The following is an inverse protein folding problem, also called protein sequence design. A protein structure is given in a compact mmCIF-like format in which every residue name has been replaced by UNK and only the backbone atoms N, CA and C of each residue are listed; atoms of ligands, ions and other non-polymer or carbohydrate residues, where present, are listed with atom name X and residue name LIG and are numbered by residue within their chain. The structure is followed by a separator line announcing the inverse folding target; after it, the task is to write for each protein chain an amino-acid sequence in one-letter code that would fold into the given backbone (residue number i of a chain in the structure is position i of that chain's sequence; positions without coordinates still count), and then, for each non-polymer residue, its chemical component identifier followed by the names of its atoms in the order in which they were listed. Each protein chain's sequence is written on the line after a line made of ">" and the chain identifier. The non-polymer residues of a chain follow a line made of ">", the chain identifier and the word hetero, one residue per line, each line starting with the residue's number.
data_IF_771150060641
#
_entry.id   IF_771150060641
#
_cell.length_a   1.000
_cell.length_b   1.000
_cell.length_c   1.000
_cell.angle_alpha   90.00
_cell.angle_beta   90.00
_cell.angle_gamma   90.00
#
_symmetry.space_group_name_H-M   'P 1'
#
loop_
_entity.id
_entity.type
_entity.pdbx_description
1 polymer ?
#
# COMPACT_ATOMS: atom_id res chain seq x y z
N UNK A 1 43.00 -7.78 -22.42
CA UNK A 1 42.34 -6.63 -23.37
C UNK A 1 41.12 -6.72 -24.41
N UNK A 2 40.24 -6.08 -23.53
CA UNK A 2 38.89 -6.22 -24.34
C UNK A 2 38.26 -5.27 -23.92
N UNK A 3 37.94 -4.12 -25.14
CA UNK A 3 37.91 -2.82 -25.34
C UNK A 3 36.49 -2.60 -24.48
N UNK A 4 36.90 -1.13 -23.96
CA UNK A 4 35.91 -0.30 -23.94
C UNK A 4 34.93 0.65 -24.70
N UNK A 5 34.39 0.19 -25.73
CA UNK A 5 33.63 0.40 -27.11
C UNK A 5 31.69 0.18 -27.07
N UNK A 6 31.16 -0.20 -25.60
CA UNK A 6 29.96 -0.28 -25.82
C UNK A 6 29.08 0.52 -25.06
N UNK A 7 29.39 1.84 -24.75
CA UNK A 7 28.65 2.78 -23.67
C UNK A 7 28.20 4.17 -24.31
N UNK A 8 28.75 4.16 -25.30
CA UNK A 8 28.67 5.98 -25.87
C UNK A 8 27.85 6.24 -26.91
N UNK A 9 26.60 4.97 -27.30
CA UNK A 9 25.76 5.52 -28.19
C UNK A 9 24.28 5.74 -27.44
N UNK A 10 23.81 6.74 -27.03
CA UNK A 10 22.23 6.30 -27.31
C UNK A 10 21.75 7.88 -26.24
N UNK A 11 22.55 9.02 -26.63
CA UNK A 11 21.97 10.44 -26.79
C UNK A 11 21.97 10.78 -27.77
N UNK A 12 21.77 11.03 -28.46
CA UNK A 12 21.23 11.87 -29.98
C UNK A 12 20.34 11.74 -31.01
N UNK A 13 19.07 11.92 -30.26
CA UNK A 13 18.35 12.54 -31.20
C UNK A 13 17.57 13.64 -31.15
N UNK A 14 17.24 14.78 -31.39
CA UNK A 14 16.13 15.71 -32.24
C UNK A 14 16.35 16.56 -30.85
N UNK A 15 15.78 17.76 -30.95
CA UNK A 15 15.38 18.53 -31.96
C UNK A 15 15.96 20.42 -31.79
N UNK A 16 15.94 20.80 -33.50
CA UNK A 16 16.54 22.03 -33.59
C UNK A 16 16.14 22.77 -34.73
N UNK A 17 15.87 23.63 -34.82
CA UNK A 17 14.78 24.72 -35.45
C UNK A 17 13.40 25.32 -34.82
N UNK A 18 13.09 26.36 -34.75
CA UNK A 18 13.41 27.60 -35.14
C UNK A 18 12.56 28.72 -34.27
N UNK A 19 13.76 29.55 -34.05
CA UNK A 19 13.45 31.12 -34.90
C UNK A 19 14.57 32.49 -34.69
N UNK A 20 14.69 32.74 -35.55
CA UNK A 20 15.86 33.95 -35.25
C UNK A 20 15.10 35.40 -35.33
N UNK A 21 15.84 35.89 -34.29
CA UNK A 21 16.02 37.51 -34.56
C UNK A 21 14.76 38.65 -34.53
N UNK A 22 14.80 39.44 -33.46
CA UNK A 22 14.57 40.95 -34.71
C UNK A 22 13.48 41.95 -32.91
N UNK A 23 13.80 42.79 -33.20
CA UNK A 23 13.10 44.20 -32.53
C UNK A 23 13.15 44.37 -31.40
N UNK A 24 13.88 45.76 -31.04
CA UNK A 24 13.51 46.41 -30.07
C UNK A 24 12.30 47.94 -30.99
N UNK A 25 11.61 48.13 -30.05
CA UNK A 25 10.39 49.21 -30.37
C UNK A 25 9.64 49.23 -28.69
N UNK A 26 10.48 50.39 -28.29
CA UNK A 26 9.24 51.35 -27.79
C UNK A 26 8.31 51.28 -27.92
N UNK A 27 6.85 51.45 -27.07
CA UNK A 27 5.71 51.97 -27.23
C UNK A 27 5.29 52.32 -26.11
N UNK A 28 4.76 54.12 -25.95
CA UNK A 28 4.64 55.05 -24.97
C UNK A 28 3.07 54.68 -24.90
N UNK A 29 3.23 54.34 -23.19
CA UNK A 29 1.85 54.64 -22.51
C UNK A 29 0.75 56.14 -23.03
N UNK A 30 -0.52 55.60 -23.23
CA UNK A 30 -1.45 56.36 -23.03
C UNK A 30 -2.58 55.46 -22.99
N UNK A 31 -3.97 56.45 -22.20
CA UNK A 31 -5.40 56.23 -21.94
C UNK A 31 -5.68 54.55 -21.43
N UNK A 32 -6.62 54.60 -20.43
CA UNK A 32 -7.49 55.86 -19.57
C UNK A 32 -8.51 55.33 -18.75
N UNK A 33 -8.81 55.83 -17.93
CA UNK A 33 -10.10 55.91 -16.93
C UNK A 33 -11.04 55.10 -16.68
N UNK A 34 -12.26 55.11 -15.65
CA UNK A 34 -13.09 53.86 -16.01
C UNK A 34 -14.88 53.87 -16.26
N UNK A 35 -15.39 52.94 -16.27
CA UNK A 35 -17.05 52.98 -16.35
C UNK A 35 -17.50 51.96 -15.32
N UNK A 36 -18.35 52.69 -14.01
CA UNK A 36 -19.42 52.03 -13.81
C UNK A 36 -20.56 51.67 -14.49
N UNK A 37 -21.51 50.47 -13.92
CA UNK A 37 -23.03 50.43 -13.63
C UNK A 37 -23.40 50.62 -12.11
N UNK A 38 -24.08 51.79 -11.62
CA UNK A 38 -25.36 51.73 -11.94
C UNK A 38 -26.34 50.71 -11.20
N UNK A 39 -26.70 51.43 -10.06
CA UNK A 39 -27.83 51.10 -9.40
C UNK A 39 -29.34 50.89 -9.79
N UNK A 40 -30.28 50.43 -10.11
CA UNK A 40 -31.70 50.82 -10.26
C UNK A 40 -32.67 50.07 -9.07
N UNK A 41 -33.03 51.06 -8.44
CA UNK A 41 -34.26 50.84 -7.35
C UNK A 41 -35.43 50.56 -8.19
N UNK A 42 -36.38 50.10 -7.91
CA UNK A 42 -37.73 49.96 -7.93
C UNK A 42 -38.67 49.66 -6.75
N UNK A 43 -39.46 50.50 -6.47
CA UNK A 43 -40.36 50.65 -5.38
C UNK A 43 -41.88 50.11 -5.77
N UNK A 44 -42.65 50.15 -4.71
CA UNK A 44 -44.40 50.47 -5.04
C UNK A 44 -44.76 48.71 -5.04
N UNK A 45 -45.40 48.29 -4.29
CA UNK A 45 -46.77 49.01 -3.31
C UNK A 45 -47.46 47.53 -2.49
N UNK A 46 -48.16 47.96 -1.67
CA UNK A 46 -49.24 47.69 -1.25
C UNK A 46 -49.92 46.08 -0.59
N UNK A 47 -50.52 46.00 0.17
CA UNK A 47 -51.49 44.68 0.51
C UNK A 47 -52.55 44.74 -0.08
N UNK A 48 -53.40 43.98 0.04
CA UNK A 48 -54.20 43.75 1.35
C UNK A 48 -54.76 42.01 1.41
N UNK A 49 -54.98 41.68 2.62
CA UNK A 49 -55.62 40.77 3.55
C UNK A 49 -56.41 39.24 2.75
N UNK A 50 -56.23 37.97 3.47
CA UNK A 50 -56.81 36.80 3.78
C UNK A 50 -57.06 36.08 2.29
N UNK A 51 -56.55 34.64 3.12
CA UNK A 51 -57.37 33.22 2.71
C UNK A 51 -56.15 32.44 3.54
N UNK A 52 -56.95 31.57 3.80
CA UNK A 52 -56.15 30.59 4.94
C UNK A 52 -54.86 29.50 3.80
N UNK A 53 -54.43 29.46 4.98
CA UNK A 53 -53.16 28.75 4.33
C UNK A 53 -52.74 27.20 5.04
N UNK A 54 -53.21 26.15 3.98
CA UNK A 54 -53.56 24.51 4.41
C UNK A 54 -51.88 24.34 4.92
N UNK A 55 -50.90 24.88 5.46
CA UNK A 55 -49.22 24.63 5.82
C UNK A 55 -49.30 25.18 7.44
N UNK A 56 -49.54 25.76 8.16
CA UNK A 56 -49.63 26.39 9.11
C UNK A 56 -50.67 25.81 10.47
N UNK A 57 -50.75 24.39 10.10
CA UNK A 57 -51.20 23.59 11.39
C UNK A 57 -49.90 22.99 11.51
N UNK A 58 -48.68 23.36 12.91
CA UNK A 58 -48.08 23.12 13.77
C UNK A 58 -47.90 21.84 14.44
N UNK A 59 -48.36 20.65 13.98
CA UNK A 59 -48.22 19.32 14.15
C UNK A 59 -47.84 18.38 12.90
N UNK A 60 -46.31 18.15 13.46
CA UNK A 60 -45.53 17.86 12.18
C UNK A 60 -46.38 15.98 12.41
N UNK A 61 -46.48 15.52 11.00
CA UNK A 61 -47.67 14.74 10.50
C UNK A 61 -46.42 13.62 10.83
N UNK A 62 -45.14 13.62 11.07
CA UNK A 62 -44.15 12.59 11.49
C UNK A 62 -43.75 12.40 13.09
N UNK A 63 -44.60 13.02 13.67
CA UNK A 63 -44.83 13.31 15.09
C UNK A 63 -45.73 11.82 15.76
N UNK A 64 -46.74 11.48 15.21
CA UNK A 64 -47.82 10.47 15.49
C UNK A 64 -46.94 9.10 15.53
N UNK A 65 -46.02 9.09 14.39
CA UNK A 65 -45.23 7.74 14.23
C UNK A 65 -44.80 7.45 14.75
N UNK A 66 -43.90 7.93 15.81
CA UNK A 66 -42.60 7.72 16.68
C UNK A 66 -43.42 7.57 18.07
N UNK A 67 -44.59 8.13 18.74
CA UNK A 67 -45.42 8.12 19.88
C UNK A 67 -45.58 6.84 20.11
N UNK A 68 -45.63 5.21 19.60
CA UNK A 68 -45.63 4.03 19.63
C UNK A 68 -44.42 3.45 19.91
N UNK A 69 -43.11 4.25 19.87
CA UNK A 69 -42.27 3.58 19.74
C UNK A 69 -41.23 4.08 21.10
N UNK A 70 -42.08 4.16 22.24
CA UNK A 70 -41.46 4.40 23.47
C UNK A 70 -41.52 2.66 24.11
N UNK A 71 -40.67 2.49 25.16
CA UNK A 71 -40.13 1.02 25.81
C UNK A 71 -39.47 -0.11 24.76
N UNK A 72 -39.07 -0.46 24.78
CA UNK A 72 -37.57 -1.15 24.58
C UNK A 72 -36.47 -0.78 24.92
N UNK A 73 -35.64 -1.14 25.59
CA UNK A 73 -34.34 -0.73 25.77
C UNK A 73 -33.74 -0.98 24.13
N UNK A 74 -32.69 0.36 24.17
CA UNK A 74 -32.30 0.03 22.61
C UNK A 74 -30.81 -0.47 22.81
N UNK A 75 -30.78 -1.28 21.99
CA UNK A 75 -29.06 -1.95 21.98
C UNK A 75 -28.19 -0.84 21.08
N UNK A 76 -27.73 0.13 21.69
CA UNK A 76 -26.81 1.11 21.17
C UNK A 76 -25.67 -0.19 20.00
N UNK A 77 -25.70 -0.04 19.01
CA UNK A 77 -24.99 -0.81 18.25
C UNK A 77 -23.77 0.83 16.73
N UNK A 78 -23.23 1.67 17.54
CA UNK A 78 -22.34 2.66 16.83
C UNK A 78 -21.74 2.13 15.77
N UNK A 79 -21.92 2.36 14.67
CA UNK A 79 -20.70 1.62 13.41
C UNK A 79 -19.46 2.10 14.05
N UNK A 80 -18.56 1.57 14.56
CA UNK A 80 -17.16 1.99 14.78
C UNK A 80 -16.67 0.71 13.66
N UNK A 81 -15.66 1.59 13.26
CA UNK A 81 -14.71 1.42 11.93
C UNK A 81 -13.82 -0.22 12.15
N UNK A 82 -13.73 -0.91 11.82
CA UNK A 82 -12.97 -2.19 11.89
C UNK A 82 -11.50 -1.98 12.42
N UNK A 83 -11.44 -1.63 13.98
CA UNK A 83 -10.69 -2.36 14.70
C UNK A 83 -10.74 -3.67 15.15
N UNK A 84 -10.16 -5.00 14.55
CA UNK A 84 -10.44 -6.15 15.35
C UNK A 84 -11.12 -6.31 16.58
N UNK A 85 -11.71 -7.54 17.05
CA UNK A 85 -12.33 -7.22 18.57
C UNK A 85 -11.32 -7.37 19.32
N UNK A 86 -11.22 -6.15 20.04
CA UNK A 86 -9.94 -6.47 21.06
C UNK A 86 -11.08 -7.42 22.61
N UNK A 87 -9.94 -8.82 21.70
CA UNK A 87 -10.59 -10.06 22.98
C UNK A 87 -10.11 -9.22 24.26
N UNK A 88 -11.68 -9.22 24.71
CA UNK A 88 -11.07 -8.61 26.07
C UNK A 88 -10.48 -10.44 27.09
N UNK A 89 -9.06 -9.91 27.50
CA UNK A 89 -8.72 -11.53 28.14
C UNK A 89 -9.16 -12.14 28.74
N UNK A 90 -8.90 -13.04 28.64
CA UNK A 90 -10.23 -14.34 29.42
C UNK A 90 -9.23 -14.33 30.76
N UNK A 91 -10.10 -14.63 32.24
CA UNK A 91 -9.74 -14.15 33.69
C UNK A 91 -8.20 -15.10 33.56
N UNK A 92 -8.11 -16.52 32.92
CA UNK A 92 -6.71 -17.23 32.49
C UNK A 92 -5.85 -16.01 32.33
N UNK A 93 -5.66 -15.67 31.25
CA UNK A 93 -4.89 -14.60 30.55
C UNK A 93 -4.39 -13.37 31.45
N UNK A 94 -5.62 -13.01 32.27
CA UNK A 94 -5.74 -11.37 33.07
C UNK A 94 -4.83 -12.17 34.13
N UNK A 95 -4.85 -13.60 34.62
CA UNK A 95 -4.34 -13.83 35.84
C UNK A 95 -2.39 -13.97 35.72
N UNK A 96 -2.29 -14.24 34.31
CA UNK A 96 -0.96 -15.36 34.08
C UNK A 96 -0.31 -13.80 33.71
N UNK A 97 -1.07 -12.44 33.28
CA UNK A 97 -0.16 -11.30 32.69
C UNK A 97 -0.02 -10.74 33.87
N UNK A 98 -0.92 -10.81 35.14
CA UNK A 98 -0.39 -10.50 36.78
C UNK A 98 0.64 -11.13 37.51
N UNK A 99 0.34 -12.13 37.19
CA UNK A 99 1.47 -13.71 37.70
C UNK A 99 2.97 -13.06 37.02
N UNK A 100 2.92 -13.10 35.44
CA UNK A 100 4.03 -11.99 34.85
C UNK A 100 4.51 -10.80 35.72
N UNK A 101 3.97 -9.53 35.79
CA UNK A 101 4.29 -8.76 36.39
C UNK A 101 4.90 -8.43 37.84
N UNK A 102 4.20 -9.11 38.60
CA UNK A 102 4.24 -9.44 39.84
C UNK A 102 5.86 -10.63 39.76
N UNK A 103 6.24 -11.33 38.80
CA UNK A 103 7.31 -11.86 39.31
C UNK A 103 8.55 -10.41 38.57
N UNK A 104 8.01 -9.96 37.95
CA UNK A 104 9.43 -8.96 37.05
C UNK A 104 9.55 -7.99 38.24
N UNK A 105 8.78 -7.29 39.24
CA UNK A 105 8.96 -6.45 40.33
C UNK A 105 9.60 -6.85 41.29
N UNK A 106 9.08 -8.37 41.55
CA UNK A 106 10.24 -9.25 42.33
C UNK A 106 11.44 -9.21 42.12
N UNK A 107 11.56 -9.82 40.63
CA UNK A 107 12.81 -10.05 40.17
C UNK A 107 13.86 -8.38 40.27
N UNK A 108 13.21 -7.07 40.22
CA UNK A 108 13.87 -5.91 40.26
C UNK A 108 13.70 -5.30 41.59
N UNK A 109 13.03 -5.80 42.73
CA UNK A 109 13.46 -5.57 44.04
C UNK A 109 14.06 -6.74 45.24
N UNK A 110 14.34 -7.42 43.95
CA UNK A 110 15.39 -8.74 44.60
C UNK A 110 16.75 -8.27 43.84
N UNK A 111 16.78 -7.66 42.73
CA UNK A 111 18.13 -7.06 42.27
C UNK A 111 18.35 -5.51 43.05
N UNK A 112 17.89 -4.73 43.42
CA UNK A 112 17.55 -3.50 44.20
C UNK A 112 18.56 -3.85 45.46
N UNK A 113 17.86 -5.19 46.30
CA UNK A 113 18.32 -5.42 47.84
C UNK A 113 19.33 -6.28 47.80
N UNK A 114 20.36 -6.78 46.86
CA UNK A 114 21.55 -6.58 46.56
C UNK A 114 21.91 -7.86 48.05
N UNK A 115 20.99 -8.71 48.07
CA UNK A 115 21.12 -9.61 49.76
C UNK A 115 20.95 -11.09 48.87
N UNK A 116 22.42 -11.65 48.81
CA UNK A 116 22.80 -12.74 48.25
C UNK A 116 22.23 -13.57 49.73
N UNK A 117 21.23 -14.28 50.16
CA UNK A 117 21.07 -15.34 51.23
C UNK A 117 20.68 -16.76 50.60
N UNK A 118 21.42 -17.63 50.63
CA UNK A 118 21.21 -19.17 50.61
C UNK A 118 20.35 -19.54 51.76
N UNK A 119 19.38 -20.04 51.84
CA UNK A 119 18.46 -20.40 52.40
C UNK A 119 17.75 -21.90 51.57
N UNK A 120 18.27 -23.18 52.36
CA UNK A 120 17.97 -24.41 51.85
C UNK A 120 16.35 -24.24 52.33
N UNK A 121 15.73 -24.72 51.63
CA UNK A 121 14.63 -25.77 52.01
C UNK A 121 14.32 -26.82 51.00
N UNK A 122 13.90 -28.03 51.58
CA UNK A 122 14.13 -29.61 50.38
C UNK A 122 12.59 -29.62 49.95
N UNK A 123 12.26 -29.47 48.48
CA UNK A 123 11.36 -30.54 48.08
C UNK A 123 11.23 -31.21 46.88
N UNK A 124 11.65 -32.37 46.86
CA UNK A 124 11.51 -33.12 45.52
C UNK A 124 10.21 -32.89 45.29
N UNK A 125 9.79 -32.60 43.17
CA UNK A 125 9.41 -33.77 42.38
C UNK A 125 10.23 -33.05 41.40
N UNK A 126 11.22 -33.93 40.69
CA UNK A 126 11.38 -33.50 38.93
C UNK A 126 10.75 -33.15 38.09
N UNK A 127 10.81 -31.79 37.12
CA UNK A 127 10.68 -31.97 35.87
C UNK A 127 11.73 -31.08 35.24
N UNK A 128 12.14 -31.38 34.37
CA UNK A 128 13.30 -29.94 33.51
C UNK A 128 14.54 -29.32 34.42
N UNK A 129 15.81 -30.17 34.31
CA UNK A 129 16.75 -29.52 34.56
C UNK A 129 17.52 -28.69 33.88
N UNK A 130 16.68 -27.67 33.57
CA UNK A 130 17.64 -26.61 32.13
C UNK A 130 17.18 -24.80 33.33
N UNK A 131 18.40 -24.58 34.02
CA UNK A 131 18.27 -23.73 34.60
C UNK A 131 17.13 -22.41 34.36
N UNK A 132 17.12 -21.56 35.20
CA UNK A 132 16.56 -20.25 34.58
C UNK A 132 17.37 -19.15 33.61
N UNK A 133 18.16 -19.58 34.07
CA UNK A 133 20.06 -19.34 32.97
C UNK A 133 19.84 -19.97 31.56
N UNK A 134 19.00 -20.84 31.17
CA UNK A 134 18.70 -21.33 30.13
C UNK A 134 17.25 -20.42 29.20
N UNK A 135 16.53 -20.21 30.08
CA UNK A 135 15.07 -19.62 29.87
C UNK A 135 15.37 -17.87 29.68
N UNK A 136 16.47 -17.36 30.29
CA UNK A 136 16.98 -16.07 30.22
C UNK A 136 17.83 -16.14 29.14
N UNK A 137 18.66 -17.06 29.17
CA UNK A 137 19.19 -17.42 27.83
C UNK A 137 18.82 -17.53 26.54
N UNK A 138 17.61 -17.72 26.63
CA UNK A 138 16.54 -18.19 25.06
C UNK A 138 16.00 -16.66 24.95
N UNK A 139 15.95 -15.93 25.65
CA UNK A 139 15.00 -14.13 25.92
C UNK A 139 16.03 -13.72 25.67
N UNK A 140 17.40 -14.04 26.17
CA UNK A 140 18.64 -13.19 25.55
C UNK A 140 19.15 -13.33 23.86
N UNK A 141 18.57 -14.30 23.40
CA UNK A 141 18.70 -14.47 21.84
C UNK A 141 17.70 -13.39 20.75
N UNK A 142 18.36 -12.20 21.19
CA UNK A 142 17.88 -11.05 20.30
C UNK A 142 16.55 -11.09 20.45
N UNK A 143 16.07 -9.77 21.15
CA UNK A 143 15.50 -8.79 20.48
C UNK A 143 16.37 -8.32 19.74
N UNK A 144 16.69 -8.01 18.44
CA UNK A 144 17.56 -7.48 17.04
C UNK A 144 16.97 -5.88 17.46
N UNK A 145 18.11 -5.42 17.80
CA UNK A 145 17.91 -3.96 18.39
C UNK A 145 16.98 -3.28 17.34
N UNK A 146 16.05 -3.40 17.96
CA UNK A 146 14.81 -2.25 16.62
C UNK A 146 15.84 -1.10 17.09
N UNK A 147 16.23 -0.98 15.68
CA UNK A 147 17.02 0.05 15.39
C UNK A 147 15.64 1.17 14.79
N UNK A 148 15.17 1.83 16.55
CA UNK A 148 14.41 2.92 16.64
C UNK A 148 14.47 3.76 15.98
N UNK A 149 14.28 4.33 14.42
CA UNK A 149 14.99 5.07 13.78
C UNK A 149 16.61 5.41 13.21
N UNK A 150 16.38 4.70 11.95
CA UNK A 150 17.63 5.29 11.32
C UNK A 150 17.85 7.08 11.27
N UNK A 151 19.51 7.47 11.11
CA UNK A 151 19.63 8.58 11.35
C UNK A 151 18.47 9.37 9.88
N UNK A 152 18.45 8.82 8.79
CA UNK A 152 17.83 9.11 7.94
C UNK A 152 16.14 9.17 7.81
N UNK A 153 15.53 8.50 8.81
CA UNK A 153 14.29 8.54 9.39
C UNK A 153 14.02 10.27 10.12
N UNK A 154 14.94 9.89 10.92
CA UNK A 154 15.20 11.85 11.72
C UNK A 154 15.09 12.59 10.85
N UNK A 155 16.02 12.50 9.49
CA UNK A 155 16.16 13.55 8.74
C UNK A 155 15.12 13.90 8.31
N UNK A 156 14.42 13.04 7.82
CA UNK A 156 13.01 12.74 6.48
C UNK A 156 11.80 13.60 7.79
N UNK A 157 11.42 13.01 9.22
CA UNK A 157 10.73 13.75 9.71
C UNK A 157 11.38 15.02 10.13
N UNK A 158 12.27 15.70 10.25
CA UNK A 158 12.49 16.93 10.14
C UNK A 158 12.06 17.79 9.07
N UNK A 159 12.35 17.03 8.16
CA UNK A 159 12.15 17.91 6.42
C UNK A 159 10.67 17.64 6.17
N UNK A 160 9.74 16.66 6.73
CA UNK A 160 8.26 16.44 6.79
C UNK A 160 8.00 17.91 7.61
N UNK A 161 8.31 17.97 9.17
CA UNK A 161 7.30 18.98 9.71
C UNK A 161 7.82 20.78 9.08
N UNK A 162 9.16 20.52 8.67
CA UNK A 162 9.37 21.63 8.06
C UNK A 162 8.59 22.03 6.64
N UNK A 163 7.90 21.28 5.82
CA UNK A 163 6.85 21.06 5.06
C UNK A 163 5.43 21.69 5.53
N UNK A 164 5.67 21.02 6.21
CA UNK A 164 4.02 20.91 7.12
C UNK A 164 3.68 22.62 7.84
N UNK A 165 4.98 23.44 8.32
CA UNK A 165 5.30 24.28 8.57
C UNK A 165 5.17 25.79 7.09
N UNK A 166 5.33 25.46 6.37
CA UNK A 166 5.26 26.40 5.45
C UNK A 166 3.13 26.70 4.99
N UNK A 167 3.00 27.52 5.07
CA UNK A 167 1.63 28.11 4.78
C UNK A 167 0.89 28.15 3.53
N UNK A 168 1.57 28.70 2.40
CA UNK A 168 1.59 29.10 1.08
C UNK A 168 2.21 27.93 0.19
N UNK A 169 1.73 27.49 -0.82
CA UNK A 169 2.39 27.08 -1.56
C UNK A 169 3.13 27.44 -2.39
N UNK A 170 3.60 28.76 -2.85
CA UNK A 170 4.81 29.10 -2.88
C UNK A 170 6.35 29.30 -1.88
N UNK A 171 5.48 29.40 -0.70
CA UNK A 171 6.55 29.34 0.60
C UNK A 171 7.25 28.36 0.27
N UNK A 172 6.55 26.85 0.50
CA UNK A 172 6.75 25.49 -0.04
C UNK A 172 7.60 25.43 -0.85
N UNK A 173 7.26 25.60 -2.36
CA UNK A 173 7.69 25.47 -3.51
C UNK A 173 9.65 26.40 -3.55
N UNK A 174 9.72 27.71 -2.31
CA UNK A 174 10.68 28.18 -2.43
C UNK A 174 11.46 27.28 -1.35
N UNK A 175 10.92 27.01 -0.49
CA UNK A 175 11.72 25.55 0.62
C UNK A 175 12.42 24.60 -0.26
N UNK A 176 11.17 23.45 -1.41
CA UNK A 176 11.77 22.36 -1.96
C UNK A 176 12.88 23.06 -3.27
N UNK A 177 12.89 24.05 -3.68
CA UNK A 177 14.09 24.32 -4.44
C UNK A 177 15.02 24.82 -3.63
N UNK A 178 15.14 25.20 -1.96
CA UNK A 178 16.63 25.49 -1.52
C UNK A 178 17.16 24.33 -0.97
N UNK A 179 15.83 23.80 -0.78
CA UNK A 179 16.21 22.43 0.09
C UNK A 179 16.77 20.80 -0.01
N UNK A 180 15.62 20.54 -0.72
CA UNK A 180 15.32 19.69 -2.01
C UNK A 180 16.32 19.41 -2.75
N UNK A 181 15.86 20.45 -3.95
CA UNK A 181 16.09 20.66 -4.71
C UNK A 181 18.05 20.79 -4.96
N UNK A 182 18.36 22.19 -3.71
CA UNK A 182 19.50 22.89 -3.85
C UNK A 182 20.73 21.59 -2.76
N UNK A 183 20.18 20.50 -2.03
CA UNK A 183 20.92 19.62 -1.59
C UNK A 183 21.33 18.77 -2.20
N UNK A 184 20.34 18.33 -3.20
CA UNK A 184 20.62 16.97 -3.99
C UNK A 184 21.63 17.75 -5.28
N UNK A 185 21.38 19.14 -5.54
CA UNK A 185 22.89 19.90 -6.58
C UNK A 185 24.00 19.60 -6.23
N UNK A 186 23.98 19.90 -4.63
CA UNK A 186 25.21 19.76 -4.09
C UNK A 186 26.00 18.53 -3.77
N UNK A 187 25.47 17.44 -3.68
CA UNK A 187 25.80 15.80 -3.56
C UNK A 187 26.44 15.56 -5.33
N UNK A 188 25.29 16.11 -6.24
CA UNK A 188 25.80 15.96 -7.61
C UNK A 188 27.27 16.59 -7.76
N UNK A 189 27.62 17.96 -7.55
CA UNK A 189 28.53 18.25 -7.68
C UNK A 189 29.86 18.15 -6.94
N UNK A 190 29.49 17.74 -5.57
CA UNK A 190 30.54 16.89 -5.18
C UNK A 190 30.64 15.56 -5.47
N UNK A 191 29.94 14.73 -6.25
CA UNK A 191 30.56 13.69 -6.67
C UNK A 191 31.32 13.70 -8.01
N UNK A 192 30.87 14.72 -8.70
CA UNK A 192 31.94 15.42 -9.83
C UNK A 192 33.22 15.83 -9.97
N UNK A 193 32.99 16.42 -8.12
CA UNK A 193 34.83 16.84 -7.77
C UNK A 193 35.08 15.93 -7.49
N UNK A 194 34.80 14.98 -7.23
CA UNK A 194 35.17 13.70 -6.49
C UNK A 194 35.84 12.43 -7.48
N UNK A 195 35.04 12.33 -9.04
CA UNK A 195 35.26 11.98 -9.72
C UNK A 195 36.48 12.44 -10.57
N UNK A 196 36.57 13.80 -10.83
CA UNK A 196 37.64 14.13 -11.43
C UNK A 196 38.86 14.62 -10.92
N UNK A 197 38.84 14.49 -9.66
CA UNK A 197 39.93 14.42 -8.46
C UNK A 197 40.76 12.85 -9.06
N UNK A 198 39.51 11.99 -8.76
CA UNK A 198 40.53 10.36 -8.49
C UNK A 198 40.57 10.28 -10.32
N UNK A 199 39.75 10.95 -11.03
CA UNK A 199 40.49 10.88 -12.61
C UNK A 199 41.94 11.13 -12.78
N UNK A 200 42.41 12.84 -12.09
CA UNK A 200 43.82 12.71 -11.50
C UNK A 200 44.77 12.12 -11.01
N UNK A 201 43.92 11.74 -9.82
CA UNK A 201 44.83 11.07 -9.02
C UNK A 201 45.27 9.68 -8.54
N UNK A 202 44.36 8.82 -9.73
CA UNK A 202 44.48 7.53 -10.03
C UNK A 202 44.14 6.51 -9.34
N UNK A 203 43.67 6.92 -7.61
CA UNK A 203 43.26 6.22 -6.81
C UNK A 203 41.95 6.26 -6.49
N UNK A 204 41.36 5.52 -6.72
CA UNK A 204 39.43 5.11 -6.32
C UNK A 204 39.42 5.20 -4.99
N UNK A 205 39.77 6.18 -4.36
CA UNK A 205 39.11 6.32 -2.63
C UNK A 205 37.37 6.11 -2.84
N UNK A 206 37.03 5.92 -2.07
CA UNK A 206 35.30 5.62 -1.55
C UNK A 206 34.61 7.09 -2.14
N UNK A 207 34.20 6.24 -2.89
CA UNK A 207 33.14 7.28 -4.22
C UNK A 207 32.00 7.47 -3.11
N UNK A 208 31.69 9.44 -2.91
CA UNK A 208 31.07 9.85 -2.04
C UNK A 208 29.32 9.49 -2.67
N UNK A 209 27.92 9.65 -1.98
CA UNK A 209 27.34 9.02 -2.30
C UNK A 209 26.32 10.27 -2.76
N UNK A 210 25.80 9.55 -3.82
CA UNK A 210 25.16 11.05 -5.03
C UNK A 210 24.17 11.34 -5.08
N UNK A 211 23.18 10.66 -3.89
CA UNK A 211 22.10 11.68 -3.16
C UNK A 211 21.66 11.02 -2.40
N UNK A 212 20.71 11.81 -1.21
CA UNK A 212 20.88 11.59 0.35
C UNK A 212 18.88 10.46 -0.08
N UNK A 213 19.09 9.65 0.63
CA UNK A 213 18.38 8.54 1.02
C UNK A 213 16.99 8.89 1.09
N UNK A 214 16.76 10.21 1.77
CA UNK A 214 15.59 11.12 1.97
C UNK A 214 14.97 11.45 0.83
N UNK A 215 15.79 11.98 -0.38
CA UNK A 215 15.38 12.73 -1.96
C UNK A 215 14.25 11.85 -2.06
N UNK A 216 13.94 10.83 -2.74
CA UNK A 216 13.10 9.92 -3.11
C UNK A 216 11.49 10.07 -2.13
N UNK A 217 11.29 10.37 -1.06
CA UNK A 217 10.43 9.79 -0.24
C UNK A 217 10.18 11.64 -0.02
N UNK A 218 10.87 12.43 0.05
CA UNK A 218 10.66 14.03 -0.11
C UNK A 218 9.98 14.78 -1.74
N UNK A 219 9.93 13.82 -2.77
CA UNK A 219 9.45 14.20 -3.63
C UNK A 219 8.27 13.72 -3.89
N UNK A 220 7.62 12.47 -3.32
CA UNK A 220 6.53 12.23 -3.58
C UNK A 220 5.80 12.39 -2.74
N UNK A 221 6.05 12.92 -1.43
CA UNK A 221 5.48 13.86 0.16
C UNK A 221 5.20 15.66 -0.49
N UNK A 222 6.14 16.09 -1.48
CA UNK A 222 5.78 17.23 -2.10
C UNK A 222 4.73 17.44 -3.31
N UNK A 223 4.69 16.39 -4.12
CA UNK A 223 3.56 16.22 -4.93
C UNK A 223 2.09 15.97 -4.16
N UNK A 224 2.38 15.09 -3.45
CA UNK A 224 1.05 15.05 -2.46
C UNK A 224 1.08 16.59 -1.85
N UNK A 225 1.92 16.89 -0.88
CA UNK A 225 1.34 18.47 -0.44
C UNK A 225 0.56 19.16 -1.19
N UNK A 226 1.60 19.33 -2.92
CA UNK A 226 0.97 20.42 -3.80
C UNK A 226 -0.06 19.88 -3.62
N UNK A 227 -1.05 18.51 -4.41
CA UNK A 227 -2.33 18.20 -4.56
C UNK A 227 -3.39 18.08 -3.41
N UNK A 228 -2.95 17.94 -2.14
CA UNK A 228 -3.72 17.40 -0.78
C UNK A 228 -4.28 18.78 -0.32
N UNK A 229 -2.55 19.40 0.13
CA UNK A 229 -2.84 21.13 0.92
C UNK A 229 -3.40 21.85 0.46
N UNK A 230 -2.84 22.27 -0.82
CA UNK A 230 -2.77 23.71 -1.46
C UNK A 230 -3.62 23.14 -2.87
N UNK A 231 -4.16 21.84 -3.13
CA UNK A 231 -4.88 21.66 -4.46
C UNK A 231 -4.40 22.22 -5.63
N UNK A 232 -3.63 22.42 -5.97
CA UNK A 232 -2.41 22.59 -6.87
C UNK A 232 -1.80 21.28 -7.49
N UNK A 233 -2.61 20.17 -8.53
CA UNK A 233 -2.29 19.47 -9.28
C UNK A 233 -1.40 19.53 -10.43
N UNK A 234 -1.64 21.21 -10.90
CA UNK A 234 -0.27 21.33 -11.70
C UNK A 234 0.69 21.63 -11.40
N UNK A 235 1.08 22.16 -10.55
CA UNK A 235 2.44 22.51 -9.77
C UNK A 235 3.06 20.68 -8.84
N UNK A 236 2.17 20.16 -8.66
CA UNK A 236 2.41 18.76 -8.48
C UNK A 236 2.85 18.05 -9.90
N UNK A 237 2.99 18.24 -10.56
CA UNK A 237 3.06 17.42 -11.62
C UNK A 237 5.00 18.38 -12.24
N UNK A 238 4.30 19.43 -12.27
CA UNK A 238 5.63 20.57 -12.03
C UNK A 238 6.91 19.55 -11.27
N UNK A 239 6.81 19.65 -10.36
CA UNK A 239 7.69 19.21 -9.36
C UNK A 239 8.63 18.16 -9.91
N UNK A 240 7.33 16.94 -9.95
CA UNK A 240 8.12 15.64 -10.63
C UNK A 240 8.90 16.51 -12.59
N UNK A 241 8.17 16.66 -13.15
CA UNK A 241 9.02 17.47 -14.04
C UNK A 241 10.26 17.86 -14.19
N UNK A 242 10.61 18.65 -12.63
CA UNK A 242 11.50 19.19 -12.48
C UNK A 242 12.44 18.59 -12.09
N UNK A 243 12.29 17.24 -11.04
CA UNK A 243 12.84 16.31 -10.20
C UNK A 243 13.93 15.35 -11.65
N UNK A 244 13.27 15.13 -12.56
CA UNK A 244 14.07 14.54 -13.72
C UNK A 244 14.57 15.21 -14.82
N UNK A 245 14.44 16.53 -14.94
CA UNK A 245 14.94 17.41 -15.60
C UNK A 245 16.53 18.25 -14.89
N UNK A 246 16.42 17.84 -13.53
CA UNK A 246 17.81 18.57 -12.51
C UNK A 246 19.23 17.39 -13.23
N UNK A 247 18.68 16.65 -13.05
CA UNK A 247 20.02 15.75 -12.79
C UNK A 247 19.62 14.35 -13.58
N UNK A 248 20.35 13.26 -14.19
CA UNK A 248 20.66 11.78 -14.16
C UNK A 248 20.35 11.23 -12.76
N UNK A 249 21.19 11.32 -12.17
CA UNK A 249 21.23 10.95 -10.71
C UNK A 249 19.92 11.59 -10.02
N UNK A 250 19.19 12.88 -10.23
CA UNK A 250 17.80 12.80 -9.58
C UNK A 250 17.00 12.25 -10.48
N UNK A 251 17.31 11.90 -11.76
CA UNK A 251 16.11 11.28 -12.20
C UNK A 251 15.98 9.96 -11.48
N UNK A 252 17.23 9.00 -11.48
CA UNK A 252 17.06 7.59 -10.56
C UNK A 252 17.12 7.20 -9.18
N UNK A 253 17.41 8.51 -8.76
CA UNK A 253 17.06 8.49 -7.02
C UNK A 253 15.55 8.93 -7.21
N UNK A 254 15.20 9.85 -7.62
CA UNK A 254 14.15 10.66 -7.31
C UNK A 254 12.96 10.06 -7.96
N UNK A 255 12.76 9.64 -8.79
CA UNK A 255 12.11 9.00 -9.46
C UNK A 255 11.22 7.39 -8.89
N UNK A 256 11.21 7.33 -7.71
CA UNK A 256 10.77 6.41 -7.22
C UNK A 256 9.58 5.85 -7.13
N UNK A 257 9.45 4.69 -6.63
CA UNK A 257 7.62 3.73 -6.69
C UNK A 257 6.61 4.52 -6.23
N UNK A 258 7.24 5.57 -5.18
CA UNK A 258 6.05 6.35 -4.25
C UNK A 258 5.93 7.96 -5.53
N UNK A 259 6.84 8.10 -5.87
CA UNK A 259 6.66 9.45 -6.86
C UNK A 259 5.81 9.06 -8.10
N UNK A 260 5.94 7.94 -8.50
CA UNK A 260 5.25 7.40 -9.71
C UNK A 260 3.88 7.47 -8.90
N UNK A 261 3.60 7.02 -8.16
CA UNK A 261 2.49 7.14 -7.13
C UNK A 261 1.44 7.75 -7.68
N UNK A 262 2.09 8.81 -7.09
CA UNK A 262 1.94 10.65 -6.74
C UNK A 262 1.49 10.95 -7.95
N UNK A 263 2.41 10.60 -8.87
CA UNK A 263 2.09 11.28 -10.63
C UNK A 263 1.03 10.68 -10.90
N UNK A 264 0.73 9.00 -10.89
CA UNK A 264 -0.52 8.00 -11.37
C UNK A 264 -1.74 8.46 -10.76
N UNK A 265 -1.31 9.01 -9.51
CA UNK A 265 -3.21 9.33 -8.65
C UNK A 265 -3.30 10.76 -9.17
N UNK A 266 -2.35 11.62 -9.25
CA UNK A 266 -2.64 13.64 -9.44
C UNK A 266 -2.83 12.98 -10.56
N UNK A 267 -2.39 12.79 -11.62
CA UNK A 267 -3.45 12.47 -13.30
C UNK A 267 -4.61 11.93 -13.25
N UNK A 268 -4.74 11.05 -12.40
CA UNK A 268 -6.26 10.16 -12.19
C UNK A 268 -7.35 11.29 -11.61
N UNK A 269 -6.60 11.63 -10.34
CA UNK A 269 -7.71 12.20 -9.69
C UNK A 269 -8.16 14.15 -9.97
N UNK A 270 -7.37 14.28 -10.61
CA UNK A 270 -7.43 15.97 -11.24
C UNK A 270 -7.79 16.00 -12.32
N UNK A 271 -7.20 15.37 -13.79
CA UNK A 271 -8.03 15.52 -15.28
C UNK A 271 -8.51 14.35 -15.07
N UNK A 272 -8.76 13.57 -14.46
CA UNK A 272 -9.35 12.08 -15.36
C UNK A 272 -8.43 11.68 -16.47
N UNK A 273 -7.14 11.64 -16.50
CA UNK A 273 -6.65 11.59 -17.79
C UNK A 273 -5.81 9.90 -17.86
N UNK A 274 -6.84 8.90 -18.46
CA UNK A 274 -6.26 7.55 -18.67
C UNK A 274 -5.13 7.64 -19.60
N UNK A 275 -5.21 8.95 -20.00
CA UNK A 275 -3.46 8.23 -21.31
C UNK A 275 -2.30 8.53 -20.20
N UNK A 276 -2.70 9.52 -19.41
CA UNK A 276 -1.57 10.00 -18.71
C UNK A 276 -1.54 9.10 -17.70
N UNK A 277 -2.33 7.96 -17.41
CA UNK A 277 -1.77 7.23 -16.18
C UNK A 277 -1.46 6.08 -16.83
N UNK A 278 -1.72 5.76 -18.02
CA UNK A 278 -0.69 5.15 -19.41
C UNK A 278 0.74 5.01 -19.37
N UNK A 279 0.91 6.18 -19.52
CA UNK A 279 1.91 6.93 -19.92
C UNK A 279 2.83 6.78 -19.15
N UNK A 280 2.67 6.82 -17.33
CA UNK A 280 3.12 6.56 -16.36
C UNK A 280 3.74 5.47 -15.89
N UNK A 281 2.29 4.42 -16.37
CA UNK A 281 2.99 2.91 -15.88
C UNK A 281 3.85 2.36 -17.10
N UNK A 282 3.90 3.06 -18.09
CA UNK A 282 5.38 2.62 -19.01
C UNK A 282 6.36 3.07 -18.71
N UNK A 283 6.58 4.37 -18.69
CA UNK A 283 7.51 5.07 -18.24
C UNK A 283 8.19 4.53 -16.69
N UNK A 284 7.54 3.66 -16.14
CA UNK A 284 7.80 3.08 -14.26
C UNK A 284 8.11 1.50 -14.94
N UNK A 285 7.43 1.02 -16.16
CA UNK A 285 8.15 -0.25 -16.88
C UNK A 285 9.30 -0.21 -17.22
N UNK A 286 10.02 0.94 -18.24
CA UNK A 286 10.63 1.33 -19.33
C UNK A 286 11.97 1.79 -18.03
N UNK A 287 11.56 2.42 -17.13
CA UNK A 287 12.79 2.30 -15.56
C UNK A 287 12.59 1.77 -14.85
N UNK A 288 12.36 0.54 -15.11
CA UNK A 288 12.11 -1.02 -14.24
C UNK A 288 11.94 -1.03 -12.82
N UNK A 289 10.76 0.11 -12.67
CA UNK A 289 11.12 0.98 -11.30
C UNK A 289 9.46 -0.43 -10.65
N UNK A 290 9.61 -1.16 -10.06
CA UNK A 290 8.44 -2.17 -9.50
C UNK A 290 7.32 -1.87 -9.39
N UNK A 291 6.36 -2.28 -9.97
CA UNK A 291 5.10 -1.76 -9.04
C UNK A 291 4.55 -2.46 -7.80
N UNK A 292 4.10 -1.23 -7.08
CA UNK A 292 3.64 -1.49 -5.31
C UNK A 292 2.15 -1.78 -5.84
N UNK A 293 1.61 -2.54 -4.55
CA UNK A 293 0.03 -3.08 -4.07
C UNK A 293 -0.42 -1.68 -4.26
N UNK A 294 0.39 -0.07 -3.51
CA UNK A 294 -0.42 1.17 -3.75
C UNK A 294 -0.80 1.04 -5.21
N UNK A 295 0.41 0.88 -5.93
CA UNK A 295 0.00 1.44 -7.49
C UNK A 295 -1.25 0.42 -8.17
N UNK A 296 -0.91 -0.59 -7.45
CA UNK A 296 -2.59 -1.88 -7.99
C UNK A 296 -4.04 -1.23 -7.79
N UNK A 297 -3.68 -0.67 -6.70
CA UNK A 297 -4.98 0.18 -5.58
C UNK A 297 -5.54 1.31 -6.34
N UNK A 298 -4.32 2.08 -6.75
CA UNK A 298 -4.80 3.28 -7.98
C UNK A 298 -5.34 2.70 -9.13
N UNK A 299 -5.06 1.95 -10.06
CA UNK A 299 -5.32 1.19 -10.94
C UNK A 299 -6.71 0.24 -10.97
N UNK A 300 -6.85 -0.14 -9.92
CA UNK A 300 -7.79 -1.10 -9.43
C UNK A 300 -9.10 0.18 -8.99
N UNK A 301 -9.17 1.38 -8.96
CA UNK A 301 -9.96 2.62 -8.51
C UNK A 301 -10.03 3.25 -9.62
N UNK A 302 -9.12 3.31 -11.18
CA UNK A 302 -9.39 4.36 -12.47
C UNK A 302 -10.62 2.81 -12.87
N UNK A 303 -9.78 2.01 -13.11
CA UNK A 303 -10.66 0.52 -13.77
C UNK A 303 -12.53 0.61 -13.10
N UNK A 304 -12.60 1.13 -12.10
CA UNK A 304 -14.04 0.97 -11.23
C UNK A 304 -14.66 2.10 -11.34
N UNK A 305 -13.92 3.45 -11.76
CA UNK A 305 -14.29 4.61 -11.85
C UNK A 305 -14.59 4.99 -13.91
N UNK A 306 -13.92 4.89 -13.87
CA UNK A 306 -13.83 4.86 -15.91
C UNK A 306 -15.42 3.57 -16.07
N UNK A 307 -15.23 2.33 -15.72
CA UNK A 307 -16.37 1.07 -15.73
C UNK A 307 -17.54 1.80 -15.60
N UNK A 308 -17.76 2.64 -14.27
CA UNK A 308 -18.89 3.32 -13.40
C UNK A 308 -19.59 4.17 -14.55
N UNK A 309 -18.44 5.02 -15.00
CA UNK A 309 -18.62 6.04 -15.71
C UNK A 309 -19.50 5.89 -16.93
N UNK A 310 -18.81 5.00 -17.73
CA UNK A 310 -18.94 4.78 -18.96
C UNK A 310 -20.16 3.48 -19.47
N UNK A 311 -20.84 2.62 -17.90
CA UNK A 311 -22.03 2.07 -18.11
C UNK A 311 -23.22 2.67 -18.33
N UNK A 312 -23.03 4.15 -18.41
CA UNK A 312 -23.89 4.88 -18.31
C UNK A 312 -24.26 5.79 -19.48
N UNK A 313 -23.10 5.77 -20.03
CA UNK A 313 -22.40 6.82 -21.36
C UNK A 313 -23.22 5.40 -22.81
N UNK A 314 -23.86 4.94 -23.08
CA UNK A 314 -24.19 3.87 -24.07
C UNK A 314 -24.06 4.24 -25.37
N UNK A 315 -24.42 5.65 -25.84
CA UNK A 315 -24.98 6.67 -27.02
C UNK A 315 -23.39 6.85 -27.28
N UNK A 316 -22.59 7.35 -26.70
CA UNK A 316 -21.10 7.49 -27.79
C UNK A 316 -20.57 6.24 -28.77
N UNK A 317 -20.87 5.63 -29.91
CA UNK A 317 -20.51 4.58 -30.66
C UNK A 317 -19.25 5.14 -31.13
N UNK A 318 -18.54 6.18 -30.74
CA UNK A 318 -17.52 5.62 -32.06
C UNK A 318 -15.98 5.93 -30.74
N UNK A 319 -15.96 5.81 -29.59
CA UNK A 319 -15.40 6.24 -29.00
C UNK A 319 -14.74 4.95 -27.45
N UNK A 320 -15.67 4.19 -27.03
CA UNK A 320 -16.00 3.36 -26.34
C UNK A 320 -14.54 2.30 -26.08
N UNK A 321 -14.61 1.72 -27.40
CA UNK A 321 -13.09 0.78 -27.81
C UNK A 321 -11.97 1.02 -27.65
N UNK A 322 -11.57 2.24 -27.79
CA UNK A 322 -10.33 2.99 -27.55
C UNK A 322 -10.03 3.08 -25.96
N UNK A 323 -11.00 3.19 -25.16
CA UNK A 323 -10.60 3.32 -23.77
C UNK A 323 -10.66 2.17 -23.28
N UNK A 324 -11.13 0.83 -23.41
CA UNK A 324 -11.28 -0.51 -22.99
C UNK A 324 -9.94 -0.79 -23.29
N UNK A 325 -9.39 -0.83 -24.50
CA UNK A 325 -8.08 -1.20 -24.95
C UNK A 325 -7.01 -0.34 -24.49
N UNK A 326 -7.28 0.55 -24.11
CA UNK A 326 -6.29 1.36 -22.68
C UNK A 326 -6.17 0.83 -21.12
N UNK A 327 -7.70 0.44 -21.48
CA UNK A 327 -7.38 0.10 -19.54
C UNK A 327 -6.67 -1.44 -19.69
N UNK A 328 -7.03 -1.97 -20.59
CA UNK A 328 -6.67 -3.37 -21.05
C UNK A 328 -5.04 -3.33 -21.11
N UNK A 329 -4.39 -2.62 -21.30
CA UNK A 329 -2.76 -1.84 -21.76
C UNK A 329 -2.68 -1.68 -20.36
N UNK A 330 -3.40 -1.07 -19.84
CA UNK A 330 -2.56 -0.65 -17.81
C UNK A 330 -2.97 -1.91 -17.04
N UNK A 331 -4.18 -2.32 -17.64
CA UNK A 331 -3.96 -4.04 -16.48
C UNK A 331 -2.84 -5.10 -17.08
N UNK A 332 -2.16 -5.05 -18.38
CA UNK A 332 -1.35 -5.89 -18.70
C UNK A 332 -0.54 -5.04 -18.08
N UNK A 333 0.35 -3.75 -17.88
CA UNK A 333 1.13 -3.12 -17.63
C UNK A 333 1.39 -3.47 -15.89
N UNK A 334 0.72 -3.50 -14.98
CA UNK A 334 0.53 -3.89 -13.51
C UNK A 334 0.40 -5.18 -13.38
N UNK A 335 -0.12 -6.10 -14.23
CA UNK A 335 -0.41 -8.12 -14.30
C UNK A 335 1.01 -8.58 -13.54
N UNK A 336 1.25 -8.57 -12.83
CA UNK A 336 2.54 -9.76 -12.49
C UNK A 336 2.78 -10.16 -13.82
N UNK A 337 3.92 -10.01 -14.53
CA UNK A 337 4.40 -10.95 -15.73
C UNK A 337 4.13 -12.24 -15.07
N UNK A 338 3.58 -13.26 -15.58
CA UNK A 338 4.13 -14.42 -15.26
C UNK A 338 5.41 -14.62 -15.16
N UNK A 339 6.64 -14.35 -13.97
CA UNK A 339 7.66 -14.76 -14.21
C UNK A 339 7.35 -16.04 -14.30
N UNK A 340 8.06 -16.57 -16.34
CA UNK A 340 8.20 -18.08 -16.61
C UNK A 340 8.96 -18.63 -15.30
N UNK A 341 7.81 -19.24 -14.70
CA UNK A 341 8.14 -19.90 -13.88
C UNK A 341 9.44 -20.75 -13.60
N UNK A 342 10.61 -20.78 -13.11
CA UNK A 342 11.67 -20.86 -13.02
C UNK A 342 11.30 -22.35 -13.31
N UNK A 343 11.97 -22.61 -14.31
CA UNK A 343 11.69 -24.14 -14.54
C UNK A 343 12.50 -24.38 -13.64
N UNK A 344 11.44 -25.94 -12.98
CA UNK A 344 11.96 -25.93 -11.38
C UNK A 344 13.21 -26.76 -12.17
N UNK A 345 14.20 -26.49 -11.62
CA UNK A 345 15.35 -27.43 -11.43
C UNK A 345 15.26 -28.80 -10.87
N UNK A 346 15.27 -29.77 -11.21
CA UNK A 346 14.38 -30.82 -10.35
C UNK A 346 15.92 -31.51 -9.68
N UNK A 347 15.59 -30.61 -8.78
CA UNK A 347 16.85 -31.52 -7.68
C UNK A 347 15.75 -30.91 -5.96
N UNK A 348 14.89 -30.82 -5.42
CA UNK A 348 14.22 -30.21 -4.66
C UNK A 348 13.27 -31.75 -4.24
N UNK A 349 13.90 -32.27 -3.54
CA UNK A 349 12.53 -33.21 -3.18
C UNK A 349 11.73 -32.88 -2.55
N UNK A 350 9.91 -33.02 -2.89
CA UNK A 350 9.20 -33.00 -2.15
C UNK A 350 9.17 -33.26 -0.54
N UNK A 351 9.00 -32.38 0.39
CA UNK A 351 8.56 -32.24 1.33
C UNK A 351 7.42 -33.27 1.49
N UNK A 352 7.74 -34.17 2.76
CA UNK A 352 6.44 -35.70 2.86
C UNK A 352 5.43 -35.02 2.97
N UNK A 353 4.90 -33.45 3.24
CA UNK A 353 3.99 -33.06 3.50
C UNK A 353 2.72 -32.56 2.67
N UNK A 354 3.68 -32.67 1.30
CA UNK A 354 3.08 -32.00 -0.03
C UNK A 354 2.62 -33.49 -1.11
N UNK A 355 2.95 -34.79 -0.37
CA UNK A 355 2.80 -35.60 -0.85
C UNK A 355 0.63 -36.44 -0.86
N UNK A 356 0.30 -35.51 -0.25
CA UNK A 356 -0.98 -35.83 -0.22
C UNK A 356 -1.49 -34.90 -0.94
N UNK A 357 -1.11 -33.80 -1.62
CA UNK A 357 -1.59 -33.00 -3.01
C UNK A 357 -1.50 -33.32 -3.92
N UNK A 358 -0.38 -34.07 -4.41
CA UNK A 358 -0.03 -34.81 -5.40
C UNK A 358 -0.17 -36.43 -5.99
N UNK A 359 -0.94 -36.93 -4.56
CA UNK A 359 -1.88 -37.96 -4.92
C UNK A 359 -3.00 -37.60 -5.27
N UNK A 360 -3.31 -37.61 -6.41
CA UNK A 360 -4.40 -37.95 -7.63
C UNK A 360 -5.18 -39.38 -6.88
N UNK A 361 -6.37 -39.27 -5.72
CA UNK A 361 -6.94 -39.87 -5.58
C UNK A 361 -8.01 -40.29 -6.85
N UNK A 362 -7.32 -41.32 -7.19
CA UNK A 362 -8.36 -42.09 -8.17
C UNK A 362 -9.09 -42.60 -7.07
N UNK A 363 -10.36 -41.92 -7.42
CA UNK A 363 -11.58 -42.28 -6.59
C UNK A 363 -11.35 -44.08 -7.12
N UNK A 364 -11.36 -44.79 -5.68
CA UNK A 364 -11.64 -46.43 -5.98
C UNK A 364 -13.00 -46.64 -6.27
N UNK A 365 -12.88 -47.50 -7.39
CA UNK A 365 -14.01 -47.31 -7.79
C UNK A 365 -15.06 -48.85 -6.83
N UNK A 366 -15.54 -48.01 -6.05
CA UNK A 366 -15.97 -48.39 -4.61
C UNK A 366 -16.65 -48.13 -3.47
N UNK A 367 -16.09 -46.66 -3.57
CA UNK A 367 -16.60 -45.22 -2.42
C UNK A 367 -17.74 -45.21 -2.41
N UNK A 368 -18.77 -45.82 -1.99
CA UNK A 368 -20.32 -45.53 -1.68
C UNK A 368 -20.60 -43.94 -1.29
N UNK A 369 -20.03 -43.46 -1.05
CA UNK A 369 -19.66 -41.98 0.07
C UNK A 369 -18.63 -40.87 -1.20
N UNK A 370 -19.78 -40.79 -2.22
CA UNK A 370 -19.59 -39.38 -3.05
C UNK A 370 -20.62 -38.71 -2.38
N UNK A 371 -20.02 -37.41 -2.72
CA UNK A 371 -20.37 -36.18 -1.72
C UNK A 371 -21.45 -35.53 -2.11
N UNK A 372 -22.17 -36.12 -4.02
CA UNK A 372 -23.38 -35.41 -4.57
C UNK A 372 -24.70 -36.94 -3.78
N UNK A 373 -24.21 -37.57 -2.88
CA UNK A 373 -25.49 -38.58 -2.45
C UNK A 373 -26.35 -38.20 -1.36
N UNK A 374 -26.35 -36.99 -0.92
CA UNK A 374 -26.75 -36.78 0.46
C UNK A 374 -28.65 -37.19 0.45
N UNK A 375 -28.81 -37.40 -0.87
CA UNK A 375 -31.02 -37.34 -0.89
C UNK A 375 -31.64 -38.41 -1.03
N UNK A 376 -30.66 -39.41 -1.23
CA UNK A 376 -31.43 -40.80 -1.60
C UNK A 376 -31.66 -41.67 -0.24
N UNK A 377 -33.37 -41.47 -0.06
CA UNK A 377 -33.67 -42.83 1.26
C UNK A 377 -33.14 -44.12 0.89
N UNK A 378 -31.77 -44.41 1.65
CA UNK A 378 -32.02 -45.79 1.11
C UNK A 378 -33.35 -47.15 2.01
N UNK A 379 -33.88 -47.62 1.40
CA UNK A 379 -35.10 -48.79 1.57
C UNK A 379 -34.22 -50.16 1.82
N UNK A 380 -34.07 -50.13 3.15
CA UNK A 380 -33.37 -50.92 3.63
C UNK A 380 -34.30 -52.20 3.46
N UNK A 381 -33.66 -53.45 2.55
CA UNK A 381 -34.28 -54.48 2.08
C UNK A 381 -33.60 -55.51 3.17
N UNK A 382 -34.47 -56.15 3.78
CA UNK A 382 -33.80 -57.57 4.62
C UNK A 382 -33.02 -58.34 4.24
N UNK A 383 -31.94 -59.13 5.36
CA UNK A 383 -31.28 -60.14 4.57
C UNK A 383 -32.14 -61.73 5.22
N UNK A 384 -32.68 -62.12 4.43
CA UNK A 384 -33.10 -63.67 4.56
C UNK A 384 -32.02 -64.30 4.61
N UNK A 385 -32.14 -64.66 5.92
CA UNK A 385 -31.73 -65.97 6.89
C UNK A 385 -31.74 -67.33 6.00
N UNK A 386 -30.51 -67.89 5.22
CA UNK A 386 -30.33 -68.96 4.81
C UNK A 386 -29.59 -69.82 5.61
N UNK A 387 -29.99 -70.81 6.23
CA UNK A 387 -29.29 -72.32 7.05
C UNK A 387 -29.36 -73.31 5.77
N UNK A 388 -27.74 -73.36 5.98
CA UNK A 388 -27.00 -75.00 5.70
C UNK A 388 -26.06 -75.50 6.03
N UNK A 389 -26.19 -76.09 7.23
CA UNK A 389 -24.90 -77.57 7.53
C UNK A 389 -24.55 -77.88 6.16
N UNK A 390 -23.20 -77.89 6.34
CA UNK A 390 -22.91 -79.38 6.71
C UNK A 390 -20.94 -80.01 6.87
N UNK A 391 -21.17 -80.65 7.57
CA UNK A 391 -19.65 -81.45 7.72
C UNK A 391 -18.73 -81.77 7.14
N UNK A 392 -17.24 -82.13 8.16
CA UNK A 392 -17.11 -83.23 8.34
C UNK A 392 -15.82 -83.17 7.02
N UNK A 393 -14.41 -83.26 7.19
CA UNK A 393 -13.49 -84.11 7.59
C UNK A 393 -11.62 -83.45 7.11
N UNK A 394 -11.27 -84.17 8.20
CA UNK A 394 -10.47 -84.55 8.60
C UNK A 394 -8.79 -84.93 7.81
N UNK A 395 -7.72 -84.37 8.35
CA UNK A 395 -6.84 -85.18 8.29
C UNK A 395 -5.65 -84.58 6.98
N UNK A 396 -4.13 -84.81 7.16
CA UNK A 396 -2.97 -85.01 6.48
C UNK A 396 -1.93 -83.69 6.20
N UNK A 397 -1.05 -83.51 6.75
CA UNK A 397 0.26 -83.98 6.73
C UNK A 397 1.06 -84.46 5.12
N UNK A 398 1.91 -83.28 5.12
CA UNK A 398 3.14 -83.67 4.37
C UNK A 398 3.70 -81.82 3.89
N UNK A 399 4.94 -81.48 4.46
CA UNK A 399 6.85 -82.11 4.13
C UNK A 399 6.71 -82.20 2.91
N UNK A 400 8.10 -82.00 2.35
CA UNK A 400 8.61 -82.04 1.34
C UNK A 400 8.69 -80.91 0.22
N UNK A 401 9.75 -80.16 -0.31
CA UNK A 401 11.08 -80.53 -0.22
C UNK A 401 11.74 -78.39 -0.33
#
# INVERSE_FOLDING_TARGET
>A
MLSRSCLRQLVAVRWSHEASASGASSFSLVHSLPQKPSSRRRSLSTRPSSSDSIFSKRESAWEHVFSDVQDRPSPYTASQSHRGPQQSMTARESSAFNEMFEMIFDAVTAQESGTTSVSSSDSAVGVGRGGINDLIGKLRKHPRRLKWFSDSDEILDRQKEAMDLCTTDHELLEWATREVFGESQRYENEARKAISAAAVSGTLGDLPMLQPPTYPHLVALLMRAFRDKYNDPHLALSIFDHARHLSIASYVFGCSTQAYNELIETRWKSFRDLKGVHDGLEEMKVNGVKVDSRTRKIVEEVRREVGGQHLWVEESELGSGEIWNLLAKIEQLVAKTPTKASVPTATQQPTKWDVWKTTNLEDAEGDEWGFDRWETPDKRSSPRRTVSNDRRRSSSFGLKA
#
